data_IF_064747951664
#
_entry.id   IF_064747951664
#
_cell.length_a   1.000
_cell.length_b   1.000
_cell.length_c   1.000
_cell.angle_alpha   90.00
_cell.angle_beta   90.00
_cell.angle_gamma   90.00
#
_symmetry.space_group_name_H-M   'P 1'
#
loop_
_entity.id
_entity.type
_entity.pdbx_description
1 polymer ?
#
# COMPACT_ATOMS: atom_id res chain seq x y z
N UNK A 1 -22.17 10.30 20.00
CA UNK A 1 -21.13 10.23 19.41
C UNK A 1 -20.15 10.83 18.69
N UNK A 2 -19.34 11.39 18.80
CA UNK A 2 -18.87 12.86 17.91
C UNK A 2 -18.47 11.81 16.41
N UNK A 3 -18.61 12.56 14.99
CA UNK A 3 -18.28 12.63 13.94
C UNK A 3 -16.45 11.96 14.54
N UNK A 4 -15.90 12.63 14.78
CA UNK A 4 -14.53 12.32 15.24
C UNK A 4 -13.74 10.69 15.97
N UNK A 5 -15.01 10.00 16.29
CA UNK A 5 -15.22 8.88 17.20
C UNK A 5 -15.30 8.05 16.31
N UNK A 6 -16.46 8.47 15.43
CA UNK A 6 -16.93 7.36 14.14
C UNK A 6 -16.15 6.91 13.25
N UNK A 7 -15.00 8.53 12.91
CA UNK A 7 -13.78 8.25 11.74
C UNK A 7 -12.93 7.50 12.68
N UNK A 8 -12.24 7.54 13.56
CA UNK A 8 -11.29 6.33 14.24
C UNK A 8 -11.55 5.48 14.25
N UNK A 9 -12.98 4.85 14.72
CA UNK A 9 -13.39 3.61 14.62
C UNK A 9 -13.06 2.95 13.64
N UNK A 10 -13.55 3.73 12.52
CA UNK A 10 -13.36 3.57 11.07
C UNK A 10 -11.74 2.58 10.33
N UNK A 11 -11.12 3.84 11.18
CA UNK A 11 -9.53 3.89 10.69
C UNK A 11 -9.32 2.66 11.40
N UNK A 12 -9.44 2.48 12.96
CA UNK A 12 -8.75 0.85 13.44
C UNK A 12 -9.30 -0.28 12.49
N UNK A 13 -10.70 -0.24 12.25
CA UNK A 13 -11.66 -0.94 11.34
C UNK A 13 -10.33 -1.58 10.40
N UNK A 14 -10.34 -0.37 9.72
CA UNK A 14 -9.48 -0.53 7.92
C UNK A 14 -7.97 -1.40 8.86
N UNK A 15 -7.47 -0.96 9.31
CA UNK A 15 -6.04 -1.29 10.24
C UNK A 15 -6.47 -2.58 10.46
N UNK A 16 -7.23 -3.48 11.08
CA UNK A 16 -7.10 -4.37 11.60
C UNK A 16 -7.94 -5.23 10.26
N UNK A 17 -8.20 -4.84 9.53
CA UNK A 17 -8.49 -5.52 8.34
C UNK A 17 -7.57 -5.77 7.09
N UNK A 18 -6.73 -4.89 7.16
CA UNK A 18 -4.98 -5.15 6.08
C UNK A 18 -4.29 -6.09 7.14
N UNK A 19 -4.35 -6.16 8.10
CA UNK A 19 -3.80 -6.99 8.67
C UNK A 19 -4.05 -8.38 8.70
N UNK A 20 -4.90 -8.50 8.92
CA UNK A 20 -6.01 -9.66 8.56
C UNK A 20 -5.94 -10.47 7.32
N UNK A 21 -5.91 -9.47 6.43
CA UNK A 21 -5.37 -9.93 4.63
C UNK A 21 -4.19 -9.99 4.62
N UNK A 22 -2.93 -9.36 5.03
CA UNK A 22 -1.87 -9.80 5.35
C UNK A 22 -1.12 -11.34 5.81
N UNK A 23 -1.96 -11.15 6.96
CA UNK A 23 -1.97 -12.64 7.89
C UNK A 23 -2.53 -13.92 6.77
N UNK A 24 -4.10 -13.82 6.44
CA UNK A 24 -4.02 -14.63 5.28
C UNK A 24 -3.05 -15.39 3.97
N UNK A 25 -2.63 -13.96 3.39
CA UNK A 25 -1.81 -13.82 2.46
C UNK A 25 -0.80 -14.97 2.77
N UNK A 26 -0.01 -14.30 4.21
CA UNK A 26 1.01 -15.20 4.12
C UNK A 26 0.69 -16.87 3.79
N UNK A 27 -0.19 -17.48 4.36
CA UNK A 27 0.01 -19.09 4.43
C UNK A 27 -0.73 -19.20 2.92
N UNK A 28 -0.73 -18.35 1.78
CA UNK A 28 -1.04 -18.65 0.43
C UNK A 28 0.65 -19.55 -0.19
N UNK A 29 0.52 -20.39 -0.87
CA UNK A 29 1.63 -20.64 -2.02
C UNK A 29 1.52 -21.16 -3.02
N UNK A 30 2.27 -20.58 -3.83
CA UNK A 30 1.73 -20.80 -5.69
C UNK A 30 2.82 -21.53 -6.27
N UNK A 31 2.52 -22.36 -7.45
CA UNK A 31 3.02 -23.15 -8.05
C UNK A 31 3.89 -22.31 -9.26
N UNK A 32 4.60 -23.21 -9.83
CA UNK A 32 5.44 -22.33 -11.37
C UNK A 32 3.95 -21.80 -12.02
N UNK A 33 4.69 -20.76 -12.94
CA UNK A 33 5.77 -20.21 -13.18
C UNK A 33 5.61 -18.98 -12.11
N UNK A 34 5.02 -18.98 -10.55
CA UNK A 34 5.32 -18.21 -9.86
C UNK A 34 6.61 -18.29 -9.09
N UNK A 35 7.40 -17.24 -8.95
CA UNK A 35 8.98 -17.58 -8.34
C UNK A 35 9.03 -16.50 -7.41
N UNK A 36 8.33 -15.40 -7.02
CA UNK A 36 8.20 -14.73 -6.41
C UNK A 36 6.81 -13.87 -5.58
N UNK A 37 6.90 -13.72 -4.41
CA UNK A 37 5.27 -13.13 -3.98
C UNK A 37 6.07 -12.41 -2.90
N UNK A 38 5.11 -10.43 -3.52
CA UNK A 38 5.65 -9.57 -2.59
C UNK A 38 4.16 -9.64 -1.95
N UNK A 39 4.17 -9.22 -0.60
CA UNK A 39 3.30 -8.97 0.21
C UNK A 39 3.30 -7.09 0.73
N UNK A 40 3.46 -6.38 -0.07
CA UNK A 40 3.23 -5.02 0.64
C UNK A 40 3.13 -4.47 1.92
N UNK A 41 1.97 -4.86 2.29
CA UNK A 41 1.13 -4.79 3.40
C UNK A 41 2.21 -5.25 4.56
N UNK A 42 2.79 -5.96 4.24
CA UNK A 42 3.83 -6.51 5.23
C UNK A 42 5.04 -5.31 5.62
N UNK A 43 5.84 -5.62 4.44
CA UNK A 43 6.97 -4.95 4.18
C UNK A 43 6.98 -3.68 3.97
N UNK A 44 5.95 -2.40 3.65
CA UNK A 44 5.26 -1.34 3.48
C UNK A 44 4.36 -1.43 4.57
N UNK A 45 4.29 -1.81 5.31
CA UNK A 45 3.18 -1.35 6.49
C UNK A 45 3.27 -0.14 7.05
N UNK A 46 4.39 0.62 7.53
CA UNK A 46 4.47 1.96 7.73
C UNK A 46 3.75 2.65 6.91
N UNK A 47 3.90 3.07 5.99
CA UNK A 47 2.89 4.07 4.62
C UNK A 47 1.85 3.52 4.49
N UNK A 48 1.70 2.21 4.65
CA UNK A 48 0.36 1.86 4.18
C UNK A 48 -0.82 2.23 4.97
N UNK A 49 -0.03 1.56 6.72
CA UNK A 49 -1.18 2.16 8.14
C UNK A 49 -1.23 4.09 8.28
N UNK A 50 -0.01 4.84 7.68
CA UNK A 50 0.03 6.18 7.23
C UNK A 50 -1.51 6.59 6.12
N UNK A 51 -1.03 6.05 5.38
CA UNK A 51 -2.03 6.28 4.06
C UNK A 51 -3.83 6.18 4.36
N UNK A 52 -3.96 4.84 5.57
CA UNK A 52 -5.45 4.80 5.92
C UNK A 52 -5.42 5.80 7.30
N UNK A 53 -4.84 6.16 8.04
CA UNK A 53 -4.74 7.00 9.34
C UNK A 53 -5.05 8.81 8.84
N UNK A 54 -4.50 8.55 7.67
CA UNK A 54 -5.03 9.77 6.78
C UNK A 54 -6.48 10.22 5.95
N UNK A 55 -6.74 8.93 5.08
CA UNK A 55 -7.87 9.32 4.52
C UNK A 55 -8.57 7.99 4.65
N UNK A 56 -8.70 7.01 5.51
CA UNK A 56 -9.58 6.29 6.00
C UNK A 56 -10.76 6.68 6.56
N UNK A 57 -10.66 7.91 7.12
CA UNK A 57 -11.75 8.04 7.99
C UNK A 57 -12.99 8.40 7.26
N UNK A 58 -14.13 8.32 8.11
CA UNK A 58 -15.34 8.79 7.59
C UNK A 58 -16.20 8.11 6.54
N UNK A 59 -17.27 8.28 5.86
CA UNK A 59 -18.07 7.80 5.29
C UNK A 59 -17.28 7.91 3.36
N UNK A 60 -17.58 7.13 2.29
CA UNK A 60 -16.85 7.28 1.20
C UNK A 60 -17.60 7.33 0.09
N UNK A 61 -17.73 8.38 -0.72
CA UNK A 61 -19.37 7.95 -1.74
C UNK A 61 -18.98 7.67 -3.01
N UNK A 62 -17.16 7.50 -3.01
CA UNK A 62 -16.44 6.52 -4.47
C UNK A 62 -15.46 6.09 -3.58
N UNK A 63 -15.09 4.55 -4.33
CA UNK A 63 -14.21 3.92 -4.21
C UNK A 63 -13.28 3.34 -5.58
N UNK A 64 -12.24 3.62 -5.70
CA UNK A 64 -11.33 3.56 -6.99
C UNK A 64 -10.97 1.79 -6.62
N UNK A 65 -11.30 0.96 -7.77
CA UNK A 65 -10.35 -0.67 -6.98
C UNK A 65 -9.41 -0.81 -8.14
N UNK A 66 -8.18 -1.17 -7.84
CA UNK A 66 -7.17 -1.43 -8.86
C UNK A 66 -7.27 -3.18 -8.99
N UNK A 67 -6.81 -3.34 -9.84
CA UNK A 67 -6.48 -5.01 -10.10
C UNK A 67 -5.45 -5.51 -9.29
N UNK A 68 -4.60 -4.88 -8.92
CA UNK A 68 -3.28 -5.70 -8.19
C UNK A 68 -2.21 -4.33 -7.87
N UNK A 69 -1.47 -4.78 -7.01
CA UNK A 69 -0.39 -3.33 -6.67
C UNK A 69 0.48 -3.48 -7.84
N UNK A 70 0.95 -2.28 -7.92
CA UNK A 70 1.86 -1.91 -9.26
C UNK A 70 3.04 -2.19 -8.87
N UNK A 71 4.05 -2.55 -9.59
CA UNK A 71 5.58 -2.96 -9.24
C UNK A 71 6.20 -1.62 -9.38
N UNK A 72 5.65 -0.65 -9.56
CA UNK A 72 6.41 0.47 -9.23
C UNK A 72 5.50 1.74 -8.69
N UNK A 73 4.39 1.64 -8.10
CA UNK A 73 3.42 2.31 -6.88
C UNK A 73 3.38 1.32 -5.80
N UNK A 74 2.01 1.18 -5.78
CA UNK A 74 2.05 0.28 -4.10
C UNK A 74 2.83 -0.96 -3.81
N UNK A 75 3.62 -1.58 -4.95
CA UNK A 75 4.69 -2.70 -4.72
C UNK A 75 5.84 -1.72 -3.94
N UNK A 76 5.96 -0.81 -4.37
CA UNK A 76 7.13 0.23 -3.78
C UNK A 76 6.93 1.35 -2.62
N UNK A 77 5.65 1.68 -2.56
CA UNK A 77 4.67 2.41 -1.29
C UNK A 77 3.74 2.00 -0.46
N UNK A 78 3.56 0.91 -0.46
CA UNK A 78 2.33 0.43 0.29
C UNK A 78 1.13 0.87 0.29
N UNK A 79 1.12 2.13 -0.39
CA UNK A 79 -0.37 2.96 -0.92
C UNK A 79 -0.88 2.79 -2.22
N UNK A 80 -2.41 2.15 -1.74
CA UNK A 80 -3.10 1.92 -3.41
C UNK A 80 -2.55 3.32 -4.29
N UNK A 81 -2.50 2.90 -6.00
CA UNK A 81 -2.22 3.69 -6.73
C UNK A 81 -1.08 4.35 -6.31
N UNK A 82 0.05 4.15 -5.65
CA UNK A 82 1.22 4.57 -4.96
C UNK A 82 2.21 4.88 -6.02
N UNK A 83 2.62 5.87 -6.73
CA UNK A 83 3.43 6.34 -7.15
C UNK A 83 4.14 6.91 -6.60
N UNK A 84 5.62 6.97 -6.66
CA UNK A 84 6.27 7.80 -5.17
C UNK A 84 6.04 8.76 -5.22
N UNK A 85 6.02 9.73 -6.04
CA UNK A 85 5.96 11.33 -6.11
C UNK A 85 4.87 12.01 -5.69
N UNK A 86 3.81 11.09 -5.93
CA UNK A 86 2.42 11.37 -5.02
C UNK A 86 2.42 11.45 -3.73
N UNK A 87 2.72 10.16 -3.49
CA UNK A 87 3.01 9.47 -2.13
C UNK A 87 3.64 10.65 -0.91
N UNK A 88 5.01 10.76 -2.00
CA UNK A 88 5.53 11.82 -0.81
C UNK A 88 5.30 13.30 -0.82
N UNK A 89 5.22 13.03 -2.00
CA UNK A 89 5.21 15.15 -1.83
C UNK A 89 4.10 15.46 -1.98
N UNK A 90 2.98 14.84 -2.98
CA UNK A 90 1.73 15.14 -2.54
C UNK A 90 0.81 14.95 -1.46
N UNK A 91 1.16 13.72 -1.07
CA UNK A 91 -0.03 13.35 0.35
C UNK A 91 0.89 13.49 1.60
N UNK A 92 2.20 13.67 1.38
CA UNK A 92 3.41 13.68 2.63
C UNK A 92 3.17 12.34 3.39
N UNK A 93 3.23 11.36 2.99
CA UNK A 93 3.58 9.94 3.56
C UNK A 93 4.66 9.43 3.34
N UNK A 94 5.85 9.21 4.16
CA UNK A 94 6.75 8.71 3.99
C UNK A 94 7.05 7.73 5.22
N UNK A 95 7.97 6.54 4.84
CA UNK A 95 7.86 5.92 6.04
C UNK A 95 8.64 4.95 5.76
N UNK A 96 9.72 4.04 6.93
CA UNK A 96 10.26 2.57 6.29
C UNK A 96 9.44 1.87 5.77
N UNK A 97 10.04 1.71 4.41
CA UNK A 97 9.77 -0.05 3.21
C UNK A 97 10.60 -0.95 4.07
N UNK A 98 10.46 -1.47 3.99
CA UNK A 98 11.26 -2.84 4.67
C UNK A 98 11.54 -3.55 3.35
N UNK A 99 12.64 -4.50 3.08
CA UNK A 99 12.95 -5.15 2.16
C UNK A 99 12.68 -6.91 1.83
N UNK A 100 11.78 -7.43 0.99
CA UNK A 100 11.32 -8.74 1.40
C UNK A 100 12.58 -9.52 1.51
N UNK A 101 12.11 -10.84 2.07
CA UNK A 101 13.24 -11.73 2.52
C UNK A 101 13.75 -12.35 0.71
N UNK A 102 12.97 -11.99 0.22
CA UNK A 102 13.12 -13.15 -1.29
C UNK A 102 12.63 -11.56 -2.37
N UNK A 103 13.70 -10.94 -2.88
CA UNK A 103 13.37 -10.52 -3.76
C UNK A 103 13.85 -10.82 -5.56
N UNK A 104 13.29 -10.19 -6.50
CA UNK A 104 13.50 -10.80 -7.61
C UNK A 104 14.22 -9.96 -8.16
N UNK A 105 15.35 -10.29 -8.59
CA UNK A 105 16.64 -9.37 -9.36
C UNK A 105 15.88 -8.18 -10.08
N UNK A 106 15.02 -8.18 -11.06
CA UNK A 106 14.27 -7.34 -11.87
C UNK A 106 13.06 -6.54 -11.27
N UNK A 107 12.91 -6.65 -10.27
CA UNK A 107 11.68 -6.40 -9.74
C UNK A 107 12.47 -5.65 -8.18
N UNK A 108 13.59 -4.85 -7.92
CA UNK A 108 13.81 -4.82 -6.48
C UNK A 108 12.84 -3.77 -5.73
N UNK A 109 12.49 -3.88 -4.21
CA UNK A 109 11.58 -3.06 -3.85
C UNK A 109 12.89 -2.24 -2.93
N UNK A 110 12.62 -0.88 -3.76
CA UNK A 110 13.51 -0.12 -3.30
C UNK A 110 12.43 1.21 -2.36
N UNK A 111 11.45 1.14 -2.28
CA UNK A 111 10.47 2.34 -1.58
C UNK A 111 10.50 3.42 -2.36
N UNK A 112 10.70 4.37 -1.62
CA UNK A 112 10.64 5.61 -1.97
C UNK A 112 11.67 6.50 -2.56
N UNK A 113 12.56 5.01 -3.07
CA UNK A 113 13.97 5.56 -3.13
C UNK A 113 14.13 4.91 -4.84
N UNK A 114 12.57 4.30 -5.70
CA UNK A 114 12.42 3.93 -6.61
C UNK A 114 12.31 4.92 -7.52
N UNK A 115 13.24 4.84 -8.87
CA UNK A 115 13.16 6.04 -10.00
C UNK A 115 12.17 6.07 -10.13
N UNK A 116 11.57 5.21 -10.75
CA UNK A 116 10.43 4.92 -11.78
C UNK A 116 9.18 5.80 -10.92
N UNK A 117 8.28 5.95 -12.26
CA UNK A 117 6.96 6.64 -12.22
C UNK A 117 6.35 5.77 -12.60
N UNK A 118 4.55 5.77 -11.88
CA UNK A 118 3.76 4.48 -11.63
C UNK A 118 2.73 5.09 -12.75
N UNK A 119 2.23 5.13 -13.89
CA UNK A 119 1.20 5.72 -14.54
C UNK A 119 -0.02 5.90 -13.81
N UNK A 120 -0.79 5.03 -13.17
CA UNK A 120 -1.89 4.73 -12.90
C UNK A 120 -1.99 5.82 -11.85
N UNK A 121 -0.91 5.45 -11.18
CA UNK A 121 -1.05 6.79 -9.81
C UNK A 121 -0.57 8.06 -9.93
N UNK A 122 0.12 8.20 -11.06
CA UNK A 122 0.38 9.87 -11.33
C UNK A 122 -0.98 10.39 -11.83
N UNK A 123 -1.50 9.45 -12.81
CA UNK A 123 -3.11 10.19 -13.33
C UNK A 123 -4.15 10.16 -12.53
N UNK A 124 -3.91 8.96 -11.59
CA UNK A 124 -5.32 9.44 -10.23
C UNK A 124 -5.23 10.49 -9.54
N UNK A 125 -3.92 10.53 -8.79
CA UNK A 125 -3.66 11.97 -8.22
C UNK A 125 -3.01 12.96 -9.01
N UNK A 126 -3.41 13.21 -10.10
CA UNK A 126 -2.31 14.17 -10.91
C UNK A 126 -3.35 15.34 -10.93
#
# INVERSE_FOLDING_TARGET
MSEVTEQTQSVEELLAAARTLDAALRELSFAEPVTHVYRPLDYAWKPHAAYLQRYGGGPKRVVFLGMNPGPFGMAQTGVPFGEVAMVRDWMGITGEVKRPAREHPKRPIQGFECPRSEVSGSRLWG
#
